data_IF_901230432744
#
_entry.id   IF_901230432744
#
_cell.length_a   1.000
_cell.length_b   1.000
_cell.length_c   1.000
_cell.angle_alpha   90.00
_cell.angle_beta   90.00
_cell.angle_gamma   90.00
#
_symmetry.space_group_name_H-M   'P 1'
#
loop_
_entity.id
_entity.type
_entity.pdbx_description
1 polymer ?
#
# COMPACT_ATOMS: atom_id res chain seq x y z
N UNK A 1 0.60 11.25 -26.08
CA UNK A 1 0.87 11.41 -24.82
C UNK A 1 1.52 9.87 -24.36
N UNK A 2 2.42 10.06 -23.64
CA UNK A 2 2.59 8.61 -22.62
C UNK A 2 1.49 8.23 -22.11
N UNK A 3 1.22 6.40 -22.24
CA UNK A 3 0.56 5.97 -20.97
C UNK A 3 0.58 6.23 -19.65
N UNK A 4 -0.41 6.67 -19.19
CA UNK A 4 -0.51 6.76 -17.74
C UNK A 4 0.35 5.59 -17.15
N UNK A 5 1.43 5.44 -15.84
CA UNK A 5 2.14 4.37 -15.01
C UNK A 5 1.09 3.95 -14.14
N UNK A 6 -0.02 4.47 -13.45
CA UNK A 6 -1.53 4.09 -12.86
C UNK A 6 -1.48 2.68 -13.03
N UNK A 7 -1.97 1.93 -12.14
CA UNK A 7 -2.41 0.55 -12.35
C UNK A 7 -3.68 0.28 -11.48
N UNK A 8 -4.10 -0.77 -11.85
CA UNK A 8 -5.77 -1.33 -11.57
C UNK A 8 -5.35 -3.20 -11.45
N UNK A 9 -5.51 -3.03 -10.37
CA UNK A 9 -5.57 -4.35 -10.02
C UNK A 9 -6.87 -5.11 -9.32
N UNK A 10 -7.38 -6.12 -9.87
CA UNK A 10 -8.38 -6.82 -9.98
C UNK A 10 -8.06 -8.03 -8.81
N UNK A 11 -8.31 -8.37 -7.79
CA UNK A 11 -8.16 -10.02 -7.10
C UNK A 11 -9.00 -9.99 -6.39
N UNK A 12 -8.71 -11.67 -6.77
CA UNK A 12 -10.01 -12.94 -5.89
C UNK A 12 -9.24 -13.24 -4.97
N UNK A 13 -9.26 -13.74 -4.02
CA UNK A 13 -8.89 -14.46 -2.90
C UNK A 13 -9.64 -15.51 -1.87
N UNK A 14 -9.73 -16.28 -2.03
CA UNK A 14 -10.17 -17.57 -1.07
C UNK A 14 -10.25 -17.45 0.25
N UNK A 15 -10.93 -17.13 0.92
CA UNK A 15 -10.83 -16.97 2.86
C UNK A 15 -11.27 -17.74 3.22
N UNK A 16 -10.35 -18.37 4.50
CA UNK A 16 -10.76 -19.71 5.19
C UNK A 16 -11.06 -19.34 6.32
N UNK A 17 -12.20 -19.84 6.95
CA UNK A 17 -12.46 -19.27 8.51
C UNK A 17 -10.86 -19.54 9.35
N UNK A 18 -10.63 -18.63 10.41
CA UNK A 18 -9.57 -19.31 11.46
C UNK A 18 -10.00 -20.61 12.66
N UNK A 19 -10.07 -21.49 11.89
CA UNK A 19 -10.48 -22.69 12.61
C UNK A 19 -8.87 -23.16 13.46
N UNK A 20 -7.57 -23.03 13.32
CA UNK A 20 -6.80 -22.93 13.98
C UNK A 20 -5.68 -21.91 14.53
N UNK A 21 -5.45 -22.09 16.19
CA UNK A 21 -4.61 -20.87 16.57
C UNK A 21 -3.29 -20.41 16.11
N UNK A 22 -2.60 -21.39 15.39
CA UNK A 22 -1.76 -21.34 14.37
C UNK A 22 -1.55 -20.58 13.01
N UNK A 23 -1.09 -19.68 13.35
CA UNK A 23 -0.96 -18.64 12.26
C UNK A 23 -2.25 -17.86 11.55
N UNK A 24 -2.75 -16.65 11.77
CA UNK A 24 -3.02 -15.71 10.61
C UNK A 24 -2.97 -16.29 9.17
N UNK A 25 -3.85 -16.71 8.28
CA UNK A 25 -3.73 -16.56 7.26
C UNK A 25 -3.29 -15.47 6.27
N UNK A 26 -2.21 -14.95 6.00
CA UNK A 26 -2.04 -13.74 5.48
C UNK A 26 -2.09 -14.42 4.16
N UNK A 27 -3.53 -13.69 3.35
CA UNK A 27 -3.48 -13.37 1.98
C UNK A 27 -2.81 -12.74 1.27
N UNK A 28 -2.04 -11.54 1.96
CA UNK A 28 -1.30 -11.18 1.35
C UNK A 28 -0.16 -10.56 2.41
N UNK A 29 1.12 -10.24 1.92
CA UNK A 29 2.57 -9.95 2.90
C UNK A 29 1.96 -8.32 3.80
N UNK A 30 3.31 -8.31 4.29
CA UNK A 30 2.92 -7.21 4.85
C UNK A 30 4.00 -6.11 4.77
N UNK A 31 3.34 -5.26 3.53
CA UNK A 31 3.91 -4.53 2.73
C UNK A 31 3.66 -2.84 2.80
N UNK A 32 3.89 -2.34 2.39
CA UNK A 32 3.99 -1.09 1.92
C UNK A 32 3.43 -0.77 0.77
N UNK A 33 2.76 0.51 0.09
CA UNK A 33 2.91 0.65 -1.60
C UNK A 33 3.39 1.71 -1.76
N UNK A 34 4.35 1.40 -3.58
CA UNK A 34 5.14 2.39 -3.84
C UNK A 34 4.75 3.54 -4.26
N UNK A 35 3.75 3.48 -5.35
CA UNK A 35 3.00 4.56 -5.84
C UNK A 35 2.94 5.60 -4.53
N UNK A 36 2.07 6.96 -5.06
CA UNK A 36 1.63 7.87 -4.20
C UNK A 36 0.34 7.76 -3.18
N UNK A 37 -0.96 7.33 -4.27
CA UNK A 37 -2.11 7.01 -3.69
C UNK A 37 -2.49 5.46 -4.03
N UNK A 38 -3.14 4.80 -3.11
CA UNK A 38 -4.00 3.61 -3.21
C UNK A 38 -5.15 3.61 -2.98
N UNK A 39 -6.30 3.29 -3.93
CA UNK A 39 -7.91 3.30 -3.50
C UNK A 39 -7.55 1.68 -3.64
N UNK A 40 -8.47 1.64 -2.73
CA UNK A 40 -8.88 0.30 -2.22
C UNK A 40 -10.62 0.41 -2.15
N UNK A 41 -11.25 -0.53 -3.08
CA UNK A 41 -12.40 -0.96 -2.78
C UNK A 41 -12.36 -2.19 -2.38
N UNK A 42 -12.95 -2.95 -1.54
CA UNK A 42 -13.13 -4.18 -0.36
C UNK A 42 -14.51 -4.00 0.23
N UNK A 43 -15.21 -5.06 0.16
CA UNK A 43 -16.21 -5.46 1.20
C UNK A 43 -16.34 -6.03 2.42
N UNK A 44 -15.57 -7.23 2.51
CA UNK A 44 -15.11 -8.45 3.03
C UNK A 44 -14.69 -7.83 3.74
N UNK A 45 -13.20 -7.06 3.97
CA UNK A 45 -13.13 -6.73 4.79
C UNK A 45 -11.42 -7.50 4.97
N UNK A 46 -10.80 -7.77 6.12
CA UNK A 46 -9.58 -8.13 6.18
C UNK A 46 -8.61 -7.10 6.36
N UNK A 47 -8.40 -6.24 5.83
CA UNK A 47 -7.17 -4.91 5.74
C UNK A 47 -6.54 -5.09 7.54
N UNK A 48 -5.21 -4.97 7.42
CA UNK A 48 -4.68 -4.70 8.46
C UNK A 48 -3.84 -3.25 8.64
N UNK A 49 -3.44 -2.63 9.22
CA UNK A 49 -2.55 -1.58 9.43
C UNK A 49 -2.02 -1.27 10.56
N UNK A 50 -0.31 -1.61 10.73
CA UNK A 50 0.25 -1.16 11.56
C UNK A 50 -0.01 0.45 12.26
N UNK A 51 0.01 0.25 13.17
CA UNK A 51 -0.19 1.79 14.01
C UNK A 51 1.75 1.56 14.42
N UNK A 52 1.91 2.94 14.85
CA UNK A 52 3.00 3.34 15.46
C UNK A 52 3.47 3.19 17.20
N UNK A 53 2.26 2.38 17.77
CA UNK A 53 2.82 1.61 18.59
C UNK A 53 3.22 0.00 18.62
N UNK A 54 3.15 -0.48 17.08
CA UNK A 54 3.36 -2.02 16.84
C UNK A 54 1.92 -3.13 16.80
N UNK A 55 0.71 -1.75 17.29
CA UNK A 55 -0.53 -2.95 17.09
C UNK A 55 -0.92 -3.36 15.97
N UNK A 56 -1.66 -3.88 15.01
CA UNK A 56 -2.17 -3.78 14.20
C UNK A 56 -3.64 -4.23 14.42
N UNK A 57 -4.35 -2.88 13.81
CA UNK A 57 -5.47 -2.55 13.39
C UNK A 57 -6.62 -2.85 12.36
N UNK A 58 -7.75 -3.17 12.69
CA UNK A 58 -8.86 -3.57 11.12
C UNK A 58 -9.20 -2.20 10.65
N UNK A 59 -9.13 -2.73 9.59
CA UNK A 59 -9.86 -1.57 8.63
C UNK A 59 -11.24 -1.99 8.47
N UNK A 60 -12.05 -1.26 9.01
CA UNK A 60 -13.28 -1.62 8.44
C UNK A 60 -14.34 -1.26 7.34
N UNK A 61 -14.59 -2.01 5.98
CA UNK A 61 -15.22 -1.02 5.00
C UNK A 61 -16.37 -1.05 5.27
N UNK A 62 -16.50 0.52 4.64
CA UNK A 62 -18.05 1.30 4.91
C UNK A 62 -18.58 1.38 3.49
N UNK A 63 -20.15 0.76 3.83
CA UNK A 63 -20.62 0.91 2.41
C UNK A 63 -20.30 2.25 1.78
N UNK A 64 -20.58 2.25 0.12
CA UNK A 64 -20.61 3.12 -0.40
C UNK A 64 -18.89 4.26 -0.36
N UNK A 65 -17.84 3.59 0.33
CA UNK A 65 -17.07 4.30 0.30
C UNK A 65 -15.22 3.15 0.10
N UNK A 66 -14.40 4.17 -0.69
CA UNK A 66 -12.82 3.49 -0.96
C UNK A 66 -12.55 3.94 0.33
N UNK A 67 -11.38 2.91 0.63
CA UNK A 67 -10.10 3.20 1.33
C UNK A 67 -9.00 3.79 0.72
N UNK A 68 -8.27 4.82 1.27
CA UNK A 68 -7.31 5.64 0.63
C UNK A 68 -5.74 5.67 1.64
N UNK A 69 -5.12 4.71 0.87
CA UNK A 69 -3.44 4.97 1.46
C UNK A 69 -2.50 5.28 1.24
N UNK A 70 -1.72 6.46 1.85
CA UNK A 70 -0.49 6.68 0.97
C UNK A 70 0.81 5.90 1.10
N UNK A 71 1.72 5.77 -0.25
CA UNK A 71 2.60 5.30 -0.80
C UNK A 71 3.85 6.00 -0.74
N UNK A 72 4.70 5.31 -0.45
CA UNK A 72 6.00 5.36 -0.55
C UNK A 72 6.67 6.94 -1.10
N UNK A 73 5.94 6.48 -2.65
CA UNK A 73 6.37 7.65 -3.60
C UNK A 73 5.54 9.25 -2.77
N UNK A 74 4.68 9.83 -1.75
CA UNK A 74 4.20 10.46 -1.21
C UNK A 74 4.62 10.74 -0.08
N UNK A 75 5.41 9.43 0.53
CA UNK A 75 6.53 10.00 1.88
C UNK A 75 7.79 10.71 0.96
N UNK A 76 8.56 10.02 0.19
CA UNK A 76 9.47 11.00 -0.41
C UNK A 76 9.10 12.31 -1.10
N UNK A 77 7.80 12.41 -1.47
CA UNK A 77 8.04 13.54 -2.18
C UNK A 77 7.31 14.83 -1.15
N UNK A 78 7.02 14.56 0.14
CA UNK A 78 6.54 15.15 1.32
C UNK A 78 7.58 15.67 2.24
N UNK A 79 8.75 14.91 1.70
CA UNK A 79 9.89 15.14 3.11
C UNK A 79 9.72 14.12 4.34
N UNK A 80 9.00 13.56 4.01
CA UNK A 80 8.49 12.08 5.20
C UNK A 80 7.99 12.90 6.10
N UNK A 81 7.19 14.12 6.12
CA UNK A 81 5.62 14.22 6.68
C UNK A 81 4.67 13.51 6.67
N UNK A 82 4.27 13.06 5.18
CA UNK A 82 3.13 12.03 5.75
C UNK A 82 3.61 10.94 5.44
N UNK A 83 2.72 9.85 5.95
CA UNK A 83 3.54 8.60 6.10
C UNK A 83 2.73 7.56 5.56
N UNK A 84 3.48 7.00 4.56
CA UNK A 84 3.20 5.29 4.33
C UNK A 84 3.11 4.02 5.16
N UNK A 85 1.65 3.86 5.26
CA UNK A 85 1.81 2.83 6.62
C UNK A 85 1.93 1.14 6.15
N UNK A 86 2.50 0.83 7.03
CA UNK A 86 3.00 -0.91 6.61
C UNK A 86 1.34 -1.59 6.53
N UNK A 87 1.04 -2.57 6.09
CA UNK A 87 -0.05 -3.18 5.86
C UNK A 87 -0.03 -4.69 5.26
N UNK A 88 -1.51 -5.54 6.05
CA UNK A 88 -1.10 -6.51 5.34
C UNK A 88 -2.96 -6.69 5.49
N UNK A 89 -3.00 -8.36 4.26
CA UNK A 89 -4.75 -8.20 4.21
C UNK A 89 -4.27 -10.27 5.24
N UNK A 90 -5.67 -10.26 5.70
CA UNK A 90 -5.66 -11.47 6.83
C UNK A 90 -6.92 -11.71 6.62
N UNK A 91 -7.56 -13.11 7.02
CA UNK A 91 -9.04 -13.87 7.20
C UNK A 91 -9.71 -12.32 7.81
N UNK A 92 -10.78 -12.27 7.22
CA UNK A 92 -11.38 -11.15 8.43
C UNK A 92 -12.24 -11.46 9.75
N UNK A 93 -11.99 -10.63 10.68
CA UNK A 93 -12.66 -10.68 11.62
C UNK A 93 -14.14 -11.33 11.82
N UNK A 94 -14.57 -12.56 12.37
CA UNK A 94 -15.96 -13.42 12.56
C UNK A 94 -16.28 -14.18 11.02
N UNK A 95 -15.21 -14.39 10.32
CA UNK A 95 -15.40 -15.25 9.11
C UNK A 95 -15.72 -16.87 9.75
N UNK A 96 -16.63 -17.24 9.47
CA UNK A 96 -17.46 -18.59 9.80
C UNK A 96 -17.77 -19.82 8.45
N UNK A 97 -17.26 -19.19 7.80
CA UNK A 97 -17.05 -20.02 5.98
C UNK A 97 -16.11 -19.64 5.14
N UNK A 98 -16.00 -20.31 4.21
CA UNK A 98 -14.92 -20.31 3.09
C UNK A 98 -15.85 -18.87 2.28
N UNK A 99 -14.77 -17.66 2.27
CA UNK A 99 -15.98 -17.21 1.56
C UNK A 99 -14.83 -16.53 0.19
N UNK A 100 -15.42 -15.83 -0.68
CA UNK A 100 -14.20 -15.45 -1.98
C UNK A 100 -14.25 -13.82 -1.54
N UNK A 101 -13.13 -13.35 -1.13
CA UNK A 101 -12.71 -12.05 -1.37
C UNK A 101 -11.98 -11.28 -2.37
N UNK A 102 -13.38 -10.04 -2.84
CA UNK A 102 -12.70 -9.69 -3.88
C UNK A 102 -12.40 -8.07 -3.39
N UNK A 103 -11.45 -7.78 -4.91
CA UNK A 103 -11.07 -6.32 -3.98
C UNK A 103 -10.70 -5.58 -5.51
N UNK A 104 -10.53 -4.40 -5.66
CA UNK A 104 -10.41 -3.72 -6.96
C UNK A 104 -9.33 -2.09 -6.28
N UNK A 105 -8.22 -2.41 -6.66
CA UNK A 105 -7.47 -1.56 -6.09
C UNK A 105 -6.57 -0.29 -7.53
N UNK A 106 -6.76 0.42 -7.14
CA UNK A 106 -5.84 1.65 -8.56
C UNK A 106 -4.83 2.02 -7.47
N UNK A 107 -3.49 1.65 -8.46
CA UNK A 107 -2.52 2.55 -7.48
C UNK A 107 -2.40 3.34 -8.44
N UNK A 108 -1.92 4.86 -8.11
CA UNK A 108 -1.73 5.96 -8.37
C UNK A 108 -0.05 6.12 -8.23
N UNK A 109 0.39 6.73 -9.39
CA UNK A 109 1.92 7.23 -8.64
C UNK A 109 2.96 8.52 -9.96
N UNK A 110 3.82 8.84 -9.63
CA UNK A 110 4.03 9.76 -10.27
C UNK A 110 4.46 9.46 -12.04
N UNK A 111 4.25 10.09 -12.54
CA UNK A 111 5.13 10.31 -14.02
C UNK A 111 6.20 9.40 -13.70
N UNK A 112 6.79 8.74 -14.98
CA UNK A 112 8.21 8.56 -14.66
C UNK A 112 8.98 9.06 -14.53
N UNK A 113 9.31 10.24 -15.25
CA UNK A 113 10.01 11.51 -15.48
C UNK A 113 10.52 12.57 -14.02
N UNK A 114 9.60 12.35 -13.22
CA UNK A 114 9.30 13.36 -12.32
C UNK A 114 10.39 12.86 -11.21
N UNK A 115 10.94 13.65 -10.85
CA UNK A 115 12.13 13.45 -9.86
C UNK A 115 11.34 13.06 -8.67
N UNK A 116 12.24 12.34 -7.87
CA UNK A 116 12.00 11.82 -6.59
C UNK A 116 12.66 12.98 -5.75
N UNK A 117 12.21 14.27 -5.32
CA UNK A 117 13.01 14.92 -4.14
C UNK A 117 11.53 15.46 -3.86
N UNK A 118 11.71 16.25 -2.15
CA UNK A 118 10.84 17.16 -1.62
C UNK A 118 10.45 18.55 -2.31
N UNK A 119 8.58 18.19 -2.27
CA UNK A 119 8.25 19.56 -3.37
C UNK A 119 7.93 20.12 -1.67
N UNK A 120 8.12 19.86 -0.61
CA UNK A 120 7.74 21.02 0.22
C UNK A 120 9.11 21.54 0.78
N UNK A 121 9.09 22.65 0.89
CA UNK A 121 10.35 23.43 1.53
C UNK A 121 10.10 23.39 3.31
N UNK A 122 11.09 22.73 3.58
CA UNK A 122 11.27 22.40 5.09
C UNK A 122 12.61 21.74 5.71
N UNK A 123 12.87 22.42 6.61
CA UNK A 123 14.50 22.39 7.33
C UNK A 123 14.70 20.56 7.63
N UNK A 124 13.83 19.92 6.88
CA UNK A 124 14.89 18.38 6.94
C UNK A 124 15.10 17.72 5.68
N UNK A 125 14.99 18.67 4.82
CA UNK A 125 16.28 18.19 3.68
C UNK A 125 17.46 17.32 3.80
N UNK A 126 17.00 16.34 5.06
CA UNK A 126 18.78 15.87 5.89
C UNK A 126 19.33 14.91 4.42
N UNK A 127 18.56 14.61 3.40
CA UNK A 127 18.59 13.68 2.67
C UNK A 127 19.00 14.38 1.50
N UNK A 128 20.22 15.05 1.35
CA UNK A 128 20.17 15.44 -0.06
C UNK A 128 21.09 14.46 -1.03
N UNK A 129 20.12 13.49 -1.21
CA UNK A 129 21.00 12.45 -2.40
C UNK A 129 21.65 12.96 -3.37
N UNK A 130 23.13 12.94 -3.00
CA UNK A 130 23.58 13.37 -4.16
C UNK A 130 23.42 12.72 -5.57
N UNK A 131 22.45 12.11 -6.00
CA UNK A 131 21.65 11.74 -7.39
C UNK A 131 20.03 11.63 -7.11
N UNK A 132 19.44 12.84 -7.34
CA UNK A 132 17.97 12.28 -7.62
C UNK A 132 17.36 11.82 -8.94
N UNK A 133 16.92 10.50 -8.43
CA UNK A 133 16.06 9.64 -9.48
C UNK A 133 14.93 10.23 -9.91
N UNK A 134 14.63 9.80 -11.37
CA UNK A 134 13.56 9.36 -11.71
C UNK A 134 12.26 8.69 -10.86
N UNK A 135 11.24 9.11 -10.71
CA UNK A 135 9.93 8.06 -10.78
C UNK A 135 10.16 6.61 -10.52
N UNK A 136 10.39 6.46 -12.16
CA UNK A 136 10.77 5.03 -13.34
C UNK A 136 11.79 4.29 -12.43
N UNK A 137 12.59 5.14 -12.05
CA UNK A 137 14.31 4.61 -11.67
C UNK A 137 13.75 3.88 -10.18
N UNK A 138 13.24 5.14 -9.52
CA UNK A 138 13.47 4.84 -8.08
C UNK A 138 12.28 3.48 -7.89
N UNK A 139 11.10 3.38 -8.90
CA UNK A 139 10.27 2.82 -8.45
C UNK A 139 11.17 1.21 -9.04
N UNK A 140 11.51 0.96 -10.23
CA UNK A 140 12.25 0.08 -10.43
C UNK A 140 13.44 -0.81 -10.33
N UNK A 141 14.24 -0.09 -9.08
CA UNK A 141 14.64 -0.14 -7.57
C UNK A 141 14.49 -0.92 -6.67
N UNK A 142 13.19 -0.47 -6.12
CA UNK A 142 12.12 -1.26 -4.98
C UNK A 142 11.53 -2.34 -5.97
N UNK A 143 11.46 -2.30 -6.68
CA UNK A 143 10.58 -3.63 -7.07
C UNK A 143 11.53 -4.59 -7.39
N UNK A 144 12.66 -4.69 -7.72
CA UNK A 144 14.10 -5.59 -7.58
C UNK A 144 14.39 -5.88 -6.42
N UNK A 145 14.13 -5.22 -5.40
CA UNK A 145 14.61 -5.22 -3.78
C UNK A 145 13.24 -6.50 -3.49
N UNK A 146 11.75 -6.28 -4.02
CA UNK A 146 11.10 -7.23 -3.43
C UNK A 146 10.94 -8.42 -4.23
N UNK A 147 11.33 -8.81 -5.21
CA UNK A 147 11.17 -9.85 -5.57
C UNK A 147 12.99 -10.71 -5.74
N UNK A 148 13.91 -10.14 -4.74
CA UNK A 148 14.75 -10.98 -4.05
C UNK A 148 14.48 -12.07 -2.89
#
# INVERSE_FOLDING_TARGET
MQPSGDQLRLTKSTMHPVQTQDKSDVAFGVHTDFGSVTILFNRLGGLQVLASNGEWFNVQPLSGHAIVNLGDAMVKLTGGIMKSNIHRVVTPPGLNEIVDRYSIVYFSRPENDVPMKSLLSGEKDEQTDEHVFTAQEWISRRVKKFSN
#
